data_IF_701381431936
#
_entry.id   IF_701381431936
#
_cell.length_a   1.000
_cell.length_b   1.000
_cell.length_c   1.000
_cell.angle_alpha   90.00
_cell.angle_beta   90.00
_cell.angle_gamma   90.00
#
_symmetry.space_group_name_H-M   'P 1'
#
loop_
_entity.id
_entity.type
_entity.pdbx_description
1 polymer ?
#
# COMPACT_ATOMS: atom_id res chain seq x y z
N UNK A 1 -24.44 -20.84 59.29
CA UNK A 1 -25.08 -19.73 59.33
C UNK A 1 -25.81 -18.75 58.47
N UNK A 2 -26.70 -18.60 57.60
CA UNK A 2 -27.86 -18.62 58.11
C UNK A 2 -28.68 -17.68 56.60
N UNK A 3 -29.53 -18.20 56.08
CA UNK A 3 -31.05 -18.15 55.75
C UNK A 3 -30.56 -17.64 54.07
N UNK A 4 -31.30 -17.95 52.94
CA UNK A 4 -32.41 -17.52 52.51
C UNK A 4 -32.90 -16.26 51.74
N UNK A 5 -33.07 -15.91 50.61
CA UNK A 5 -34.26 -14.99 49.99
C UNK A 5 -34.54 -15.84 48.66
N UNK A 6 -35.32 -16.54 48.54
CA UNK A 6 -35.67 -16.40 46.64
C UNK A 6 -37.26 -15.97 46.44
N UNK A 7 -37.11 -14.73 45.58
CA UNK A 7 -38.45 -14.35 44.72
C UNK A 7 -38.65 -13.94 43.16
N UNK A 8 -39.29 -14.77 43.08
CA UNK A 8 -39.80 -14.78 41.58
C UNK A 8 -41.10 -13.50 41.31
N UNK A 9 -41.12 -13.95 40.16
CA UNK A 9 -42.22 -13.55 38.88
C UNK A 9 -42.72 -12.13 38.50
N UNK A 10 -42.22 -11.40 37.74
CA UNK A 10 -43.64 -11.35 36.70
C UNK A 10 -43.60 -10.02 35.54
N UNK A 11 -43.48 -10.78 34.71
CA UNK A 11 -44.06 -9.75 33.44
C UNK A 11 -44.74 -8.47 33.47
N UNK A 12 -44.31 -7.54 32.46
CA UNK A 12 -45.83 -6.77 31.46
C UNK A 12 -44.68 -6.38 30.45
N UNK A 13 -45.93 -6.84 29.21
CA UNK A 13 -45.66 -6.17 27.85
C UNK A 13 -46.75 -4.86 27.85
N UNK A 14 -46.07 -3.91 26.76
CA UNK A 14 -46.87 -2.90 26.23
C UNK A 14 -46.14 -2.49 24.88
N UNK A 15 -46.62 -2.79 23.93
CA UNK A 15 -46.87 -2.48 22.55
C UNK A 15 -46.50 -1.25 21.98
N UNK A 16 -46.32 -1.53 20.83
CA UNK A 16 -46.26 -0.86 19.22
C UNK A 16 -47.48 -0.05 19.22
N UNK A 17 -47.39 0.75 18.55
CA UNK A 17 -47.89 0.62 16.90
C UNK A 17 -47.11 1.94 16.01
N UNK A 18 -46.31 1.96 14.81
CA UNK A 18 -47.07 1.92 13.34
C UNK A 18 -46.54 2.06 12.15
N UNK A 19 -46.54 1.05 11.38
CA UNK A 19 -46.87 0.71 10.18
C UNK A 19 -46.61 1.43 8.98
N UNK A 20 -45.15 0.80 7.93
CA UNK A 20 -45.11 0.43 6.49
C UNK A 20 -44.98 1.57 5.93
N UNK A 21 -44.42 1.73 4.11
CA UNK A 21 -44.22 0.34 4.05
C UNK A 21 -42.30 0.24 3.34
N UNK A 22 -41.82 -1.07 3.19
CA UNK A 22 -41.25 -2.06 2.19
C UNK A 22 -41.69 -1.35 0.61
N UNK A 23 -41.17 -0.80 -0.03
CA UNK A 23 -40.97 -1.12 -1.54
C UNK A 23 -39.17 -0.83 -2.12
N UNK A 24 -38.68 -1.41 -2.89
CA UNK A 24 -37.27 -1.49 -2.94
C UNK A 24 -36.25 -2.18 -2.34
N UNK A 25 -35.78 -3.40 -2.56
CA UNK A 25 -34.54 -4.43 -2.54
C UNK A 25 -35.07 -5.24 -2.72
N UNK A 26 -34.81 -6.19 -3.68
CA UNK A 26 -36.05 -7.67 -4.24
C UNK A 26 -35.16 -7.37 -5.55
N UNK A 27 -34.07 -7.34 -6.33
CA UNK A 27 -33.77 -7.90 -7.73
C UNK A 27 -31.91 -7.36 -7.59
N UNK A 28 -31.34 -8.28 -6.75
CA UNK A 28 -29.95 -9.04 -7.57
C UNK A 28 -29.72 -9.87 -6.41
N UNK A 29 -29.91 -10.48 -5.76
CA UNK A 29 -29.30 -12.20 -4.78
C UNK A 29 -30.57 -13.28 -5.34
N UNK A 30 -30.28 -13.59 -6.74
CA UNK A 30 -30.87 -14.54 -7.47
C UNK A 30 -29.88 -14.93 -8.88
N UNK A 31 -28.73 -15.23 -9.01
CA UNK A 31 -27.98 -15.98 -9.80
C UNK A 31 -26.63 -16.44 -9.36
N UNK A 32 -26.74 -17.28 -8.36
CA UNK A 32 -25.41 -17.79 -8.47
C UNK A 32 -25.19 -19.33 -7.70
N UNK A 33 -26.24 -19.78 -8.32
CA UNK A 33 -26.98 -21.20 -7.67
C UNK A 33 -27.14 -22.21 -8.51
N UNK A 34 -26.88 -21.66 -10.09
CA UNK A 34 -26.57 -22.68 -11.20
C UNK A 34 -25.74 -23.00 -11.96
N UNK A 35 -24.85 -22.95 -11.76
CA UNK A 35 -23.56 -23.80 -12.67
C UNK A 35 -22.41 -24.20 -11.62
N UNK A 36 -23.35 -25.31 -11.14
CA UNK A 36 -22.45 -26.84 -10.70
C UNK A 36 -23.55 -28.31 -10.88
N UNK A 37 -23.63 -28.64 -12.07
CA UNK A 37 -23.82 -29.52 -12.92
C UNK A 37 -24.24 -29.83 -14.68
N UNK A 38 -22.96 -29.48 -14.98
CA UNK A 38 -23.30 -30.47 -16.09
C UNK A 38 -21.85 -30.18 -17.28
N UNK A 39 -20.99 -31.17 -16.79
CA UNK A 39 -19.84 -31.43 -17.91
C UNK A 39 -20.41 -32.86 -18.53
N UNK A 40 -20.38 -33.03 -19.36
CA UNK A 40 -20.90 -34.10 -20.43
C UNK A 40 -20.71 -33.49 -21.89
N UNK A 41 -19.82 -33.79 -22.36
CA UNK A 41 -19.61 -34.49 -24.00
C UNK A 41 -20.32 -33.93 -25.32
N UNK A 42 -19.25 -33.73 -26.20
CA UNK A 42 -19.43 -33.74 -27.49
C UNK A 42 -20.12 -32.74 -28.73
N UNK A 43 -18.75 -32.40 -29.68
CA UNK A 43 -19.18 -31.87 -30.92
C UNK A 43 -19.10 -30.54 -31.01
N UNK A 44 -18.22 -29.56 -32.20
CA UNK A 44 -17.77 -30.36 -32.88
C UNK A 44 -17.64 -29.04 -34.00
N UNK A 45 -16.76 -28.37 -34.59
CA UNK A 45 -16.74 -27.89 -35.57
C UNK A 45 -15.98 -26.24 -35.60
N UNK A 46 -14.69 -25.92 -36.14
CA UNK A 46 -14.28 -25.31 -36.85
C UNK A 46 -14.59 -23.28 -36.91
N UNK A 47 -13.91 -22.77 -35.91
CA UNK A 47 -12.76 -21.74 -36.90
C UNK A 47 -12.12 -20.83 -36.40
N UNK A 48 -10.66 -21.38 -36.60
CA UNK A 48 -9.56 -20.49 -36.27
C UNK A 48 -9.51 -19.68 -37.29
N UNK A 49 -9.40 -17.97 -37.40
CA UNK A 49 -9.17 -17.53 -37.83
C UNK A 49 -7.41 -16.72 -37.50
N UNK A 50 -6.62 -17.45 -37.80
CA UNK A 50 -5.37 -16.54 -38.28
C UNK A 50 -5.38 -15.72 -38.45
N UNK A 51 -5.05 -14.53 -37.97
CA UNK A 51 -4.65 -12.97 -38.82
C UNK A 51 -3.35 -13.53 -39.63
N UNK A 52 -3.51 -13.28 -41.16
CA UNK A 52 -2.47 -13.65 -42.25
C UNK A 52 -2.47 -12.12 -42.36
N UNK A 53 -1.49 -11.52 -42.75
CA UNK A 53 -0.75 -10.64 -43.51
C UNK A 53 -0.80 -11.22 -44.77
N UNK A 54 -1.00 -10.27 -45.94
CA UNK A 54 -0.99 -10.11 -47.05
C UNK A 54 -0.32 -8.84 -47.29
N UNK A 55 0.94 -9.17 -48.52
CA UNK A 55 1.92 -8.05 -48.70
C UNK A 55 0.92 -7.79 -50.63
N UNK A 56 1.50 -6.27 -50.46
CA UNK A 56 1.80 -5.86 -51.77
C UNK A 56 0.52 -4.83 -52.47
N UNK A 57 1.55 -3.21 -52.94
CA UNK A 57 0.74 -2.57 -53.57
C UNK A 57 1.26 -0.63 -53.23
N UNK A 58 2.38 -0.61 -53.73
CA UNK A 58 2.93 0.63 -53.73
C UNK A 58 2.34 2.12 -54.36
N UNK A 59 1.94 2.97 -53.55
CA UNK A 59 1.19 4.20 -54.11
C UNK A 59 1.72 5.14 -53.52
N UNK A 60 2.75 5.79 -54.27
CA UNK A 60 3.49 7.14 -54.08
C UNK A 60 2.25 8.34 -53.54
N UNK A 61 2.36 8.83 -52.46
CA UNK A 61 1.63 10.36 -52.41
C UNK A 61 2.73 10.99 -51.71
N UNK A 62 2.56 12.41 -52.00
CA UNK A 62 3.36 13.25 -52.47
C UNK A 62 3.23 14.13 -50.47
N UNK A 63 4.89 13.92 -50.09
CA UNK A 63 5.19 14.78 -49.17
C UNK A 63 4.23 16.09 -49.34
N UNK A 64 3.42 16.37 -48.13
CA UNK A 64 3.22 18.27 -47.54
C UNK A 64 3.24 17.76 -45.90
N UNK A 65 4.33 18.79 -45.36
CA UNK A 65 4.78 18.53 -44.50
C UNK A 65 3.83 19.42 -43.38
N UNK A 66 3.80 19.80 -41.83
CA UNK A 66 2.85 20.22 -40.61
C UNK A 66 1.48 19.90 -40.09
N UNK A 67 1.42 18.93 -39.26
CA UNK A 67 1.49 19.63 -37.70
C UNK A 67 1.80 18.37 -36.82
N UNK A 68 2.96 18.13 -36.29
CA UNK A 68 3.13 17.77 -35.05
C UNK A 68 2.37 17.74 -34.12
N UNK A 69 1.62 16.95 -33.35
CA UNK A 69 0.91 16.46 -32.74
C UNK A 69 1.24 15.52 -31.82
N UNK A 70 2.27 15.42 -30.83
CA UNK A 70 2.83 14.66 -30.09
C UNK A 70 1.86 14.72 -28.78
N UNK A 71 0.32 14.37 -29.10
CA UNK A 71 -0.14 13.76 -27.83
C UNK A 71 -0.16 12.49 -26.93
N UNK A 72 0.89 13.54 -26.12
CA UNK A 72 1.10 12.76 -24.80
C UNK A 72 -0.27 11.94 -24.10
N UNK A 73 -0.14 10.88 -24.19
CA UNK A 73 -1.27 10.22 -23.64
C UNK A 73 -0.86 9.68 -21.99
N UNK A 74 0.41 9.59 -21.40
CA UNK A 74 1.18 9.77 -20.28
C UNK A 74 0.88 10.70 -18.94
N UNK A 75 0.48 11.97 -19.31
CA UNK A 75 0.14 12.78 -18.57
C UNK A 75 -0.43 12.40 -17.04
N UNK A 76 -0.46 12.10 -15.89
CA UNK A 76 -0.94 12.01 -14.90
C UNK A 76 -1.33 13.23 -14.45
N UNK A 77 -2.09 13.73 -14.53
CA UNK A 77 -2.66 15.64 -14.16
C UNK A 77 -2.34 15.33 -12.85
N UNK A 78 -1.14 16.37 -12.36
CA UNK A 78 -0.53 16.50 -10.82
C UNK A 78 -1.83 17.19 -10.51
N UNK A 79 -2.18 17.46 -8.96
CA UNK A 79 -3.37 18.09 -8.14
C UNK A 79 -2.70 19.11 -8.37
N UNK A 80 -2.96 20.15 -8.36
CA UNK A 80 -2.82 21.71 -8.39
C UNK A 80 -3.65 22.23 -6.99
N UNK A 81 -2.38 22.62 -6.15
CA UNK A 81 -2.37 23.44 -4.74
C UNK A 81 -3.56 24.13 -4.56
N UNK A 82 -4.31 24.30 -3.27
CA UNK A 82 -5.49 25.47 -3.24
C UNK A 82 -4.90 26.60 -2.61
N UNK A 83 -5.11 27.66 -2.23
CA UNK A 83 -4.76 28.83 -1.46
C UNK A 83 -4.86 28.26 -0.04
N UNK A 84 -5.75 27.38 0.14
CA UNK A 84 -5.98 26.95 1.76
C UNK A 84 -4.88 25.67 1.96
N UNK A 85 -4.58 24.82 1.26
CA UNK A 85 -3.46 23.72 1.20
C UNK A 85 -1.93 25.08 1.26
N UNK A 86 -1.87 25.85 0.36
CA UNK A 86 -0.48 26.56 0.67
C UNK A 86 -0.31 27.33 2.01
N UNK A 87 -1.44 27.83 2.12
CA UNK A 87 -1.29 28.40 3.37
C UNK A 87 -1.14 27.52 4.86
N UNK A 88 -1.73 26.40 4.85
CA UNK A 88 -1.47 25.50 5.72
C UNK A 88 0.05 24.54 5.43
N UNK A 89 0.42 24.54 4.30
CA UNK A 89 1.64 24.44 4.37
C UNK A 89 2.93 25.28 4.89
N UNK A 90 2.82 26.48 4.45
CA UNK A 90 3.47 27.70 5.08
C UNK A 90 3.40 27.43 6.52
N UNK A 91 2.83 27.59 7.47
CA UNK A 91 2.57 26.84 9.22
C UNK A 91 3.77 26.42 9.37
N UNK A 92 4.09 25.34 8.95
CA UNK A 92 5.42 24.08 9.08
C UNK A 92 6.95 24.82 8.71
N UNK A 93 7.48 25.22 9.82
CA UNK A 93 8.62 25.50 9.27
C UNK A 93 9.97 24.69 8.90
N UNK A 94 9.94 24.34 8.12
CA UNK A 94 10.60 22.51 7.68
C UNK A 94 12.51 23.64 7.79
N UNK A 95 12.42 24.51 7.81
CA UNK A 95 14.40 25.07 8.29
C UNK A 95 14.27 25.02 9.46
N UNK A 96 13.53 24.50 10.51
CA UNK A 96 13.69 24.75 11.95
C UNK A 96 14.39 23.44 12.20
N UNK A 97 15.47 23.92 13.23
CA UNK A 97 16.39 22.75 13.85
C UNK A 97 14.77 22.22 14.85
N UNK A 98 15.51 20.61 15.33
CA UNK A 98 14.27 20.03 15.72
C UNK A 98 14.33 20.45 17.29
N UNK A 99 14.98 21.10 17.27
CA UNK A 99 14.74 21.73 18.98
C UNK A 99 14.06 22.42 18.58
N UNK A 100 14.31 23.67 18.04
CA UNK A 100 13.29 24.78 17.64
C UNK A 100 12.09 24.43 16.85
N UNK A 101 11.97 23.42 16.37
CA UNK A 101 10.69 22.71 15.51
C UNK A 101 9.64 22.62 16.06
N UNK A 102 8.25 23.03 15.53
CA UNK A 102 7.22 22.64 16.16
C UNK A 102 6.52 21.37 15.37
N UNK A 103 5.49 20.61 15.61
CA UNK A 103 5.00 19.47 14.66
C UNK A 103 4.26 20.38 13.91
N UNK A 104 3.71 19.70 12.62
CA UNK A 104 2.91 20.65 11.17
C UNK A 104 1.32 20.56 12.35
N UNK A 105 0.87 21.55 11.32
CA UNK A 105 -0.42 21.99 12.26
C UNK A 105 -1.69 20.99 12.03
N UNK A 106 -2.58 21.21 12.90
CA UNK A 106 -3.30 19.60 12.94
C UNK A 106 -4.33 19.66 11.94
N UNK A 107 -4.36 20.46 10.85
CA UNK A 107 -4.66 20.43 9.45
C UNK A 107 -4.33 20.00 8.83
N UNK A 108 -2.42 19.30 9.30
CA UNK A 108 -2.21 18.64 8.30
C UNK A 108 -2.81 16.95 8.23
N UNK A 109 -3.18 17.11 8.90
CA UNK A 109 -4.37 15.73 9.71
C UNK A 109 -5.73 15.47 9.95
N UNK A 110 -6.47 17.00 9.94
CA UNK A 110 -8.10 16.98 9.74
C UNK A 110 -8.17 17.50 8.56
N UNK A 111 -7.83 18.07 7.34
CA UNK A 111 -8.52 18.98 6.17
C UNK A 111 -8.63 18.03 5.04
N UNK A 112 -9.53 17.45 4.83
CA UNK A 112 -9.79 16.74 3.60
C UNK A 112 -9.44 17.38 2.48
N UNK A 113 -8.68 18.67 1.98
CA UNK A 113 -8.29 19.35 0.84
C UNK A 113 -7.07 19.09 1.06
N UNK A 114 -6.15 18.76 2.33
CA UNK A 114 -4.89 18.42 2.68
C UNK A 114 -4.48 17.12 2.13
N UNK A 115 -5.23 16.39 2.63
CA UNK A 115 -5.35 14.79 2.05
C UNK A 115 -5.64 14.40 0.94
N UNK A 116 -6.42 14.93 0.29
CA UNK A 116 -6.94 14.86 -1.54
C UNK A 116 -5.51 15.35 -2.09
N UNK A 117 -4.84 15.83 -1.49
CA UNK A 117 -3.98 17.03 -1.97
C UNK A 117 -2.05 15.83 -1.79
N UNK A 118 -2.05 15.34 -0.66
CA UNK A 118 -0.91 14.63 -0.21
C UNK A 118 -0.83 13.12 -1.16
N UNK A 119 -2.09 12.34 -1.58
CA UNK A 119 -2.64 11.31 -2.51
C UNK A 119 -1.44 11.33 -3.50
N UNK A 120 -1.34 12.79 -4.35
CA UNK A 120 -0.95 12.65 -5.53
C UNK A 120 0.78 13.32 -5.55
N UNK A 121 0.74 13.64 -4.29
CA UNK A 121 2.30 14.66 -4.33
C UNK A 121 3.29 14.01 -3.80
N UNK A 122 2.94 13.13 -2.59
CA UNK A 122 3.31 12.12 -1.82
C UNK A 122 3.65 10.83 -2.70
N UNK A 123 2.46 9.91 -2.55
CA UNK A 123 2.42 8.66 -3.39
C UNK A 123 2.59 8.69 -3.96
N UNK A 124 1.75 9.64 -5.47
CA UNK A 124 2.44 9.58 -6.76
C UNK A 124 3.53 9.36 -7.42
N UNK A 125 4.42 10.07 -6.53
CA UNK A 125 5.81 10.34 -7.14
C UNK A 125 7.28 9.06 -6.54
N UNK A 126 6.63 8.75 -5.52
CA UNK A 126 7.56 7.67 -5.05
C UNK A 126 7.74 6.26 -5.35
N UNK A 127 8.60 5.19 -5.47
CA UNK A 127 8.35 3.98 -5.26
C UNK A 127 7.25 3.59 -4.09
N UNK A 128 6.51 2.25 -4.22
CA UNK A 128 5.97 2.13 -3.34
C UNK A 128 5.65 0.83 -3.46
N UNK A 129 6.19 -0.10 -1.64
CA UNK A 129 6.00 -1.29 -1.72
C UNK A 129 4.26 -1.76 -1.61
N UNK A 130 4.04 -2.58 -2.47
CA UNK A 130 2.99 -3.10 -2.89
C UNK A 130 2.25 -4.56 -2.68
N UNK A 131 3.36 -5.51 -1.84
CA UNK A 131 3.32 -6.62 -2.06
C UNK A 131 4.34 -7.51 -1.48
N UNK A 132 4.58 -8.72 -1.65
CA UNK A 132 6.27 -9.26 -1.28
C UNK A 132 6.14 -11.06 -2.66
N UNK A 133 7.14 -11.29 -2.67
CA UNK A 133 7.62 -11.77 -3.93
C UNK A 133 6.82 -13.46 -3.72
N UNK A 134 6.23 -13.89 -2.61
CA UNK A 134 5.83 -15.16 -2.45
C UNK A 134 4.53 -14.64 -3.16
N UNK A 135 4.08 -14.09 -3.16
CA UNK A 135 2.82 -14.02 -3.87
C UNK A 135 3.16 -14.20 -5.84
N UNK A 136 3.96 -14.15 -5.97
CA UNK A 136 4.65 -14.07 -7.97
C UNK A 136 5.49 -15.70 -7.58
N UNK A 137 4.99 -16.54 -6.71
CA UNK A 137 6.09 -17.73 -7.27
C UNK A 137 5.91 -18.35 -8.33
N UNK A 138 4.54 -18.40 -8.82
CA UNK A 138 4.11 -19.36 -10.18
C UNK A 138 4.05 -18.25 -11.08
N UNK A 139 4.30 -18.57 -12.55
CA UNK A 139 4.14 -17.94 -13.63
C UNK A 139 2.72 -17.96 -14.11
N UNK A 140 1.42 -16.77 -14.18
CA UNK A 140 0.79 -16.05 -13.68
C UNK A 140 0.10 -15.95 -12.46
N UNK A 141 0.92 -15.99 -11.52
CA UNK A 141 0.09 -15.12 -10.27
C UNK A 141 0.47 -13.62 -10.48
N UNK A 142 -0.78 -13.38 -9.91
CA UNK A 142 -1.30 -11.96 -9.83
C UNK A 142 -1.72 -11.75 -8.71
N UNK A 143 -1.91 -10.23 -7.85
CA UNK A 143 -2.58 -9.56 -7.13
C UNK A 143 -2.78 -7.84 -7.71
N UNK A 144 -4.12 -7.48 -6.91
CA UNK A 144 -4.67 -6.49 -7.51
C UNK A 144 -4.40 -5.52 -5.86
N UNK A 145 -4.33 -4.48 -6.24
CA UNK A 145 -4.42 -2.90 -5.01
C UNK A 145 -4.72 -1.68 -5.52
N UNK A 146 -4.59 -1.05 -5.03
CA UNK A 146 -4.73 0.08 -4.95
C UNK A 146 -3.75 1.57 -4.37
N UNK A 147 -2.73 2.43 -5.21
CA UNK A 147 -2.30 3.50 -4.40
C UNK A 147 -2.97 4.64 -4.80
N UNK A 148 -3.26 5.89 -3.58
CA UNK A 148 -4.38 6.73 -3.93
C UNK A 148 -5.12 6.78 -4.89
N UNK A 149 -5.49 7.34 -6.20
CA UNK A 149 -6.89 6.97 -6.66
C UNK A 149 -6.48 5.54 -8.01
N UNK A 150 -5.46 5.47 -8.07
CA UNK A 150 -4.68 4.49 -9.41
C UNK A 150 -4.99 3.08 -8.84
N UNK A 151 -5.69 2.06 -9.47
CA UNK A 151 -6.12 0.88 -9.72
C UNK A 151 -4.51 0.00 -10.08
N UNK A 152 -3.82 -1.35 -9.82
CA UNK A 152 -2.74 -1.59 -9.87
C UNK A 152 -3.09 -2.72 -9.80
N UNK A 153 -2.78 -4.29 -11.00
CA UNK A 153 -2.58 -5.45 -10.73
C UNK A 153 -1.30 -5.47 -11.21
N UNK A 154 -0.27 -6.40 -10.62
CA UNK A 154 1.15 -6.90 -10.61
C UNK A 154 0.89 -8.26 -11.14
N UNK A 155 1.87 -8.82 -12.31
CA UNK A 155 1.85 -10.21 -12.17
C UNK A 155 3.04 -10.74 -12.61
N UNK A 156 3.43 -12.19 -12.72
CA UNK A 156 4.53 -12.93 -12.84
C UNK A 156 4.06 -13.21 -14.49
N UNK A 157 4.52 -13.26 -15.56
CA UNK A 157 4.50 -13.17 -16.85
C UNK A 157 4.84 -14.77 -17.29
N UNK A 158 4.65 -15.21 -18.17
CA UNK A 158 4.88 -17.07 -18.74
C UNK A 158 6.51 -16.39 -18.92
N UNK A 159 7.51 -15.58 -19.10
CA UNK A 159 8.84 -15.39 -18.73
C UNK A 159 9.44 -15.49 -17.69
N UNK A 160 8.77 -15.35 -16.88
CA UNK A 160 9.24 -15.26 -15.15
C UNK A 160 9.42 -13.90 -14.75
N UNK A 161 8.96 -12.71 -15.49
CA UNK A 161 9.17 -11.10 -15.46
C UNK A 161 8.09 -10.85 -14.03
N UNK A 162 8.35 -9.86 -13.50
CA UNK A 162 7.20 -9.15 -12.64
C UNK A 162 6.81 -7.77 -13.31
N UNK A 163 5.22 -7.87 -13.87
CA UNK A 163 5.25 -6.52 -14.72
C UNK A 163 3.76 -6.10 -13.59
N UNK A 164 3.78 -4.68 -13.85
CA UNK A 164 2.89 -4.32 -12.90
C UNK A 164 2.01 -3.04 -13.98
N UNK A 165 0.77 -3.08 -14.22
CA UNK A 165 -0.47 -2.74 -14.96
C UNK A 165 -1.38 -1.57 -14.28
N UNK A 166 -1.86 -0.87 -14.34
CA UNK A 166 -3.16 0.21 -14.32
C UNK A 166 -4.21 -1.20 -14.85
N UNK A 167 -5.09 -1.44 -13.51
CA UNK A 167 -5.97 -2.55 -13.73
C UNK A 167 -7.56 -1.93 -14.38
N UNK A 168 -7.03 -1.35 -15.75
CA UNK A 168 -8.29 -0.82 -15.86
C UNK A 168 -8.54 -0.84 -17.41
N UNK A 169 -8.92 -2.12 -17.78
CA UNK A 169 -9.53 -2.45 -19.05
C UNK A 169 -9.25 -1.35 -20.36
N UNK A 170 -8.63 -1.14 -21.58
CA UNK A 170 -8.71 0.20 -22.24
C UNK A 170 -9.92 0.36 -23.32
N UNK A 171 -10.86 -0.77 -23.54
CA UNK A 171 -12.33 0.09 -23.73
C UNK A 171 -13.08 0.56 -23.10
N UNK A 172 -14.13 0.13 -21.58
CA UNK A 172 -14.92 0.87 -20.86
C UNK A 172 -14.57 0.88 -19.40
N UNK A 173 -13.22 0.95 -18.70
CA UNK A 173 -12.46 1.10 -17.68
C UNK A 173 -13.08 0.26 -16.94
N UNK A 174 -13.82 -1.08 -17.06
CA UNK A 174 -13.79 -2.05 -15.85
C UNK A 174 -12.09 -2.67 -15.34
N UNK A 175 -12.12 -2.67 -14.05
CA UNK A 175 -11.31 -3.68 -13.35
C UNK A 175 -11.38 -5.33 -14.57
N UNK A 176 -9.65 -5.43 -15.28
CA UNK A 176 -9.24 -6.93 -15.57
C UNK A 176 -8.89 -7.58 -15.07
N UNK A 177 -8.72 -7.55 -13.51
CA UNK A 177 -8.31 -8.74 -12.14
C UNK A 177 -8.89 -7.91 -10.81
N UNK A 178 -9.17 -8.67 -10.26
CA UNK A 178 -9.63 -8.51 -8.71
C UNK A 178 -9.08 -9.54 -7.61
N UNK A 179 -8.64 -9.33 -6.24
CA UNK A 179 -8.04 -9.80 -5.64
C UNK A 179 -6.77 -10.51 -6.41
N UNK A 180 -6.07 -11.73 -5.21
CA UNK A 180 -5.11 -12.17 -5.98
C UNK A 180 -5.48 -13.59 -6.55
N UNK A 181 -4.32 -14.20 -7.25
CA UNK A 181 -5.14 -15.83 -8.11
C UNK A 181 -3.63 -15.86 -9.07
N UNK A 182 -4.20 -17.04 -9.79
CA UNK A 182 -3.52 -17.44 -10.96
C UNK A 182 -4.42 -17.70 -12.26
N UNK A 183 -3.63 -17.08 -13.72
CA UNK A 183 -3.69 -16.93 -14.75
C UNK A 183 -3.34 -16.78 -15.96
N UNK A 184 -3.54 -17.31 -17.04
CA UNK A 184 -2.56 -17.17 -18.10
C UNK A 184 -3.06 -15.81 -19.04
N UNK A 185 -4.18 -15.50 -18.92
CA UNK A 185 -4.55 -14.02 -19.30
C UNK A 185 -5.43 -12.98 -18.43
N UNK A 186 -5.79 -11.78 -18.94
CA UNK A 186 -6.57 -10.96 -17.78
C UNK A 186 -7.84 -10.91 -19.03
N UNK A 187 -8.71 -11.09 -18.12
CA UNK A 187 -10.51 -11.55 -19.15
C UNK A 187 -11.00 -10.16 -18.72
N UNK A 188 -11.11 -8.72 -19.37
CA UNK A 188 -12.33 -8.37 -18.75
C UNK A 188 -13.78 -8.44 -18.47
N UNK A 189 -14.47 -8.55 -17.52
CA UNK A 189 -15.41 -9.05 -17.32
C UNK A 189 -17.00 -8.31 -17.56
N UNK A 190 -16.54 -7.25 -18.65
CA UNK A 190 -17.20 -6.23 -19.19
C UNK A 190 -17.99 -6.60 -20.73
N UNK A 191 -16.84 -7.10 -21.21
CA UNK A 191 -17.11 -7.32 -22.89
C UNK A 191 -15.69 -8.52 -23.63
N UNK A 192 -15.24 -8.97 -22.62
CA UNK A 192 -14.14 -10.18 -23.09
C UNK A 192 -13.51 -9.72 -23.63
N UNK A 193 -12.83 -8.19 -23.46
CA UNK A 193 -11.27 -8.35 -24.13
C UNK A 193 -10.35 -8.52 -23.24
N UNK A 194 -9.52 -9.26 -23.80
CA UNK A 194 -8.34 -10.56 -23.19
C UNK A 194 -6.82 -9.70 -23.46
N UNK A 195 -6.34 -9.75 -22.42
CA UNK A 195 -5.05 -8.96 -22.82
C UNK A 195 -3.84 -10.23 -21.66
N UNK A 196 -2.87 -10.21 -22.28
CA UNK A 196 -1.61 -11.02 -22.03
C UNK A 196 -0.66 -10.75 -20.79
N UNK A 197 -0.35 -10.94 -20.27
CA UNK A 197 0.06 -11.15 -18.57
C UNK A 197 1.32 -10.02 -18.62
N UNK A 198 2.31 -9.74 -20.31
CA UNK A 198 2.78 -8.86 -20.65
C UNK A 198 2.04 -7.66 -21.40
N UNK A 199 0.67 -7.50 -20.93
CA UNK A 199 -0.24 -6.21 -21.18
C UNK A 199 -1.06 -5.92 -22.40
N UNK A 200 -0.16 -6.96 -23.63
CA UNK A 200 -0.90 -6.29 -24.75
C UNK A 200 -2.18 -7.19 -24.87
N UNK A 201 -3.12 -6.22 -25.91
CA UNK A 201 -4.19 -6.74 -26.50
C UNK A 201 -4.43 -7.93 -27.58
N UNK A 202 -5.05 -9.53 -26.67
CA UNK A 202 -4.92 -10.15 -27.59
C UNK A 202 -5.33 -10.58 -28.37
N UNK A 203 -6.84 -10.24 -27.97
CA UNK A 203 -8.13 -10.56 -28.00
C UNK A 203 -9.69 -9.29 -28.22
N UNK A 204 -10.01 -8.56 -28.94
CA UNK A 204 -10.97 -8.01 -29.10
C UNK A 204 -12.26 -8.65 -30.02
N UNK A 205 -13.50 -8.42 -29.54
CA UNK A 205 -14.75 -9.23 -30.18
C UNK A 205 -15.34 -8.30 -30.46
N UNK A 206 -15.93 -8.54 -31.80
CA UNK A 206 -17.24 -7.59 -32.66
C UNK A 206 -16.99 -6.63 -33.09
N UNK A 207 -15.94 -6.08 -33.03
CA UNK A 207 -14.95 -4.87 -33.44
C UNK A 207 -15.48 -4.39 -34.40
N UNK A 208 -16.17 -5.52 -35.98
CA UNK A 208 -16.39 -5.45 -37.44
C UNK A 208 -17.04 -3.93 -37.41
N UNK A 209 -16.15 -2.84 -37.78
CA UNK A 209 -16.85 -1.70 -38.74
C UNK A 209 -15.90 -0.73 -38.05
N UNK A 210 -15.34 -0.78 -37.35
CA UNK A 210 -14.25 -0.06 -36.26
C UNK A 210 -13.20 0.69 -37.66
N UNK A 211 -12.96 2.05 -37.23
CA UNK A 211 -12.00 2.61 -37.83
C UNK A 211 -10.82 3.03 -37.14
N UNK A 212 -9.81 3.17 -37.31
CA UNK A 212 -8.28 3.69 -37.12
C UNK A 212 -8.01 2.87 -35.54
N UNK A 213 -8.57 1.87 -35.26
CA UNK A 213 -8.24 0.92 -34.24
C UNK A 213 -7.05 0.01 -34.34
N UNK A 214 -6.32 0.05 -32.98
CA UNK A 214 -5.03 -0.56 -33.68
C UNK A 214 -5.41 -1.47 -32.04
N UNK A 215 -4.68 -2.95 -31.96
CA UNK A 215 -4.44 -3.64 -30.64
C UNK A 215 -3.57 -3.23 -29.94
N UNK A 216 -2.34 -2.60 -30.80
CA UNK A 216 -0.75 -2.22 -30.39
C UNK A 216 -1.18 -1.25 -29.33
N UNK A 217 -1.80 -0.17 -29.49
CA UNK A 217 -2.11 1.16 -29.09
C UNK A 217 -3.12 1.14 -27.53
N UNK A 218 -3.88 -0.34 -27.21
CA UNK A 218 -4.96 -0.77 -26.88
C UNK A 218 -4.80 -1.34 -25.96
N UNK A 219 -3.13 -2.31 -25.33
CA UNK A 219 -2.96 -2.86 -24.26
C UNK A 219 -2.92 -1.61 -23.25
N UNK A 220 -2.86 -2.54 -21.85
CA UNK A 220 -2.73 -2.31 -20.47
C UNK A 220 -1.56 -1.22 -20.09
N UNK A 221 -1.93 0.00 -19.99
CA UNK A 221 -0.82 0.67 -19.50
C UNK A 221 0.07 0.53 -18.49
N UNK A 222 1.00 0.59 -18.73
CA UNK A 222 2.43 -0.26 -17.72
C UNK A 222 2.29 0.35 -16.32
N UNK A 223 3.20 0.09 -15.80
CA UNK A 223 3.19 0.70 -14.25
C UNK A 223 4.97 0.14 -14.13
N UNK A 224 6.11 1.12 -13.74
CA UNK A 224 7.05 0.79 -13.37
C UNK A 224 6.93 -0.26 -12.33
N UNK A 225 7.46 -1.18 -11.86
CA UNK A 225 7.84 -2.10 -10.60
C UNK A 225 9.11 -2.84 -11.14
N UNK A 226 9.62 -2.87 -9.83
CA UNK A 226 10.94 -3.56 -9.16
C UNK A 226 10.91 -4.81 -8.18
N UNK A 227 11.85 -5.32 -7.59
CA UNK A 227 12.14 -6.31 -6.39
C UNK A 227 13.06 -5.89 -5.75
N UNK A 228 12.59 -5.68 -4.27
CA UNK A 228 14.08 -5.69 -3.68
C UNK A 228 13.75 -6.05 -2.26
N UNK A 229 14.69 -7.12 -1.78
CA UNK A 229 14.59 -8.09 -0.65
C UNK A 229 13.23 -9.28 -0.76
N UNK A 230 12.40 -9.33 0.17
CA UNK A 230 11.53 -9.86 -0.38
C UNK A 230 9.92 -9.15 -0.81
N UNK A 231 10.20 -7.59 -1.16
CA UNK A 231 9.16 -7.23 -1.25
C UNK A 231 8.99 -6.40 -2.89
N UNK A 232 7.67 -6.60 -3.71
CA UNK A 232 7.61 -6.24 -4.56
C UNK A 232 6.93 -4.90 -4.58
N UNK A 233 7.55 -3.62 -5.49
CA UNK A 233 7.44 -2.59 -5.48
C UNK A 233 7.14 -1.90 -7.04
N UNK A 234 6.22 -0.45 -6.93
CA UNK A 234 5.42 0.08 -8.13
C UNK A 234 6.07 1.79 -8.23
N UNK A 235 6.18 1.99 -8.85
CA UNK A 235 6.25 3.38 -9.28
C UNK A 235 5.16 4.03 -10.08
N UNK A 236 4.46 4.87 -9.83
CA UNK A 236 3.55 5.95 -10.73
C UNK A 236 4.28 6.68 -11.34
N UNK A 237 5.19 7.11 -11.10
CA UNK A 237 5.84 8.48 -11.69
C UNK A 237 6.27 8.63 -13.16
N UNK A 238 6.01 9.45 -14.07
CA UNK A 238 6.11 9.84 -15.19
C UNK A 238 7.03 9.10 -15.57
N UNK A 239 7.82 8.10 -16.18
CA UNK A 239 9.24 7.90 -16.75
C UNK A 239 8.67 6.79 -18.13
N UNK A 240 9.08 7.07 -19.70
CA UNK A 240 9.09 6.51 -20.74
C UNK A 240 9.25 4.67 -20.20
N UNK A 241 8.41 4.06 -19.49
CA UNK A 241 8.63 2.55 -19.51
C UNK A 241 9.62 1.84 -20.43
N UNK A 242 11.06 2.03 -20.45
CA UNK A 242 11.43 1.33 -21.27
C UNK A 242 13.23 1.15 -20.28
N UNK A 243 13.62 1.58 -19.59
CA UNK A 243 14.47 1.69 -19.09
C UNK A 243 14.44 0.69 -17.60
N UNK A 244 15.07 -0.59 -17.70
CA UNK A 244 15.41 -1.44 -16.83
C UNK A 244 15.72 -0.89 -15.33
N UNK A 245 15.29 -1.78 -14.53
CA UNK A 245 15.44 -2.17 -13.04
C UNK A 245 16.03 -1.68 -12.29
N UNK A 246 17.62 -0.95 -12.68
CA UNK A 246 18.73 -0.79 -11.58
C UNK A 246 18.26 0.28 -11.33
N UNK A 247 17.64 1.42 -10.79
CA UNK A 247 17.54 2.37 -10.05
C UNK A 247 16.52 2.50 -8.90
N UNK A 248 16.21 1.17 -8.02
CA UNK A 248 14.78 0.75 -7.21
C UNK A 248 15.62 0.86 -5.95
N UNK A 249 17.19 0.54 -5.77
CA UNK A 249 17.96 1.10 -4.39
C UNK A 249 18.29 1.91 -4.34
N UNK A 250 18.57 2.67 -5.40
CA UNK A 250 18.74 4.14 -5.31
C UNK A 250 17.70 5.23 -5.23
N UNK A 251 16.43 4.82 -5.99
CA UNK A 251 15.94 5.72 -5.68
C UNK A 251 14.59 5.21 -4.67
N UNK A 252 14.72 4.42 -3.95
CA UNK A 252 13.78 3.38 -3.21
C UNK A 252 14.35 3.82 -1.38
N UNK A 253 15.83 3.48 -1.32
CA UNK A 253 16.60 3.00 -0.17
C UNK A 253 17.80 4.34 -0.16
N UNK A 254 18.25 4.90 -1.20
CA UNK A 254 19.60 5.38 -1.24
C UNK A 254 20.43 4.64 -0.67
N UNK A 255 21.21 5.18 0.32
CA UNK A 255 22.28 4.97 1.11
C UNK A 255 22.30 4.09 2.24
N UNK A 256 20.80 3.95 2.40
CA UNK A 256 20.25 2.90 3.29
C UNK A 256 20.09 1.49 3.07
N UNK A 257 20.37 1.42 1.79
CA UNK A 257 20.12 -0.39 0.80
C UNK A 257 21.47 -1.17 1.32
N UNK A 258 22.37 -0.65 1.61
CA UNK A 258 23.67 -1.56 2.06
C UNK A 258 23.28 -1.63 3.68
N UNK A 259 23.32 -0.76 4.41
CA UNK A 259 22.91 -1.09 5.63
C UNK A 259 21.56 -2.05 6.16
N UNK A 260 20.52 -2.08 5.43
CA UNK A 260 19.53 -2.73 5.33
C UNK A 260 19.94 -4.02 4.86
N UNK A 261 20.41 -4.28 4.36
CA UNK A 261 21.13 -5.63 3.51
C UNK A 261 21.64 -6.14 4.51
N UNK A 262 22.80 -5.66 4.91
CA UNK A 262 23.93 -6.29 5.81
C UNK A 262 23.10 -6.66 7.19
N UNK A 263 21.96 -5.94 7.87
CA UNK A 263 21.07 -6.27 8.77
C UNK A 263 20.03 -8.00 8.25
N UNK A 264 19.99 -8.32 7.22
CA UNK A 264 19.65 -9.54 6.38
C UNK A 264 17.83 -9.29 6.44
N UNK A 265 18.01 -8.15 5.49
CA UNK A 265 16.73 -7.84 4.74
C UNK A 265 16.85 -8.27 3.61
N UNK A 266 16.86 -9.10 3.25
CA UNK A 266 16.85 -9.91 1.62
C UNK A 266 16.23 -10.41 1.17
N UNK A 267 15.97 -11.22 -0.08
CA UNK A 267 15.22 -12.11 -0.26
C UNK A 267 15.00 -13.82 0.27
N UNK A 268 15.95 -14.10 1.10
CA UNK A 268 15.57 -15.23 1.88
C UNK A 268 14.49 -15.19 3.12
N UNK A 269 14.40 -14.45 3.13
CA UNK A 269 13.24 -14.25 4.19
C UNK A 269 12.04 -14.74 3.64
N UNK A 270 11.62 -15.57 4.33
CA UNK A 270 9.97 -15.95 3.89
C UNK A 270 8.99 -15.76 4.83
N UNK A 271 7.95 -15.23 3.74
CA UNK A 271 6.72 -14.50 4.59
C UNK A 271 5.88 -16.04 5.01
N UNK A 272 5.37 -15.59 6.14
CA UNK A 272 4.57 -16.64 7.36
C UNK A 272 3.10 -16.02 6.99
N UNK A 273 2.42 -15.28 7.24
CA UNK A 273 1.24 -14.44 7.85
C UNK A 273 0.91 -13.02 7.12
N UNK A 274 -0.10 -12.65 7.51
CA UNK A 274 -0.74 -11.54 7.32
C UNK A 274 -2.01 -10.78 7.71
N UNK A 275 -1.94 -9.65 8.41
CA UNK A 275 -2.45 -9.03 8.95
C UNK A 275 -3.14 -7.63 8.20
N UNK A 276 -4.49 -7.57 8.46
CA UNK A 276 -5.64 -6.32 8.50
C UNK A 276 -5.32 -5.39 9.46
N UNK A 277 -5.49 -4.01 9.55
CA UNK A 277 -6.04 -3.67 10.33
C UNK A 277 -6.43 -2.01 10.21
N UNK A 278 -7.90 -1.74 10.07
CA UNK A 278 -8.35 -0.37 9.47
C UNK A 278 -8.48 0.29 11.09
N UNK A 279 -7.94 1.44 11.09
CA UNK A 279 -7.01 2.43 12.34
C UNK A 279 -8.03 3.55 12.04
N UNK A 280 -8.42 3.86 13.21
CA UNK A 280 -9.53 5.91 12.63
C UNK A 280 -8.17 7.04 12.80
N UNK A 281 -7.62 6.51 12.72
CA UNK A 281 -6.36 7.93 12.20
C UNK A 281 -6.10 7.93 11.04
N UNK A 282 -5.79 9.72 10.28
CA UNK A 282 -4.92 10.03 9.46
C UNK A 282 -3.43 8.91 9.45
N UNK A 283 -3.03 8.61 8.19
CA UNK A 283 -1.95 7.60 7.77
C UNK A 283 -0.83 8.31 8.42
N UNK A 284 -0.51 9.59 8.62
CA UNK A 284 0.86 9.96 9.18
C UNK A 284 0.61 10.52 11.00
N UNK A 285 -0.13 9.83 11.39
CA UNK A 285 -0.68 9.47 13.00
C UNK A 285 0.26 8.61 13.14
N UNK A 286 -0.17 7.37 12.69
CA UNK A 286 0.56 5.83 12.62
C UNK A 286 2.12 5.94 12.09
N UNK A 287 2.38 6.53 11.18
CA UNK A 287 3.97 6.83 10.76
C UNK A 287 4.60 7.57 12.03
N UNK A 288 3.55 8.63 12.64
CA UNK A 288 4.05 9.82 14.15
C UNK A 288 4.71 8.87 15.15
N UNK A 289 3.47 7.37 15.61
CA UNK A 289 3.63 7.01 16.73
C UNK A 289 5.08 5.87 16.30
N UNK A 290 5.36 5.53 15.30
CA UNK A 290 6.62 4.80 14.88
C UNK A 290 7.86 5.02 14.69
N UNK A 291 7.87 6.69 14.53
CA UNK A 291 9.17 7.38 14.89
C UNK A 291 9.70 8.37 15.93
N UNK A 292 9.04 7.71 16.74
CA UNK A 292 8.93 8.91 18.27
C UNK A 292 10.20 8.40 19.35
N UNK A 293 11.41 7.09 18.50
CA UNK A 293 12.28 7.04 19.10
C UNK A 293 12.08 6.31 19.62
N UNK A 294 10.89 5.27 20.23
CA UNK A 294 10.79 4.45 21.19
C UNK A 294 9.77 4.86 22.97
N UNK A 295 9.70 6.63 22.78
CA UNK A 295 9.38 7.57 23.43
C UNK A 295 7.98 6.97 24.53
N UNK A 296 7.46 6.28 23.26
CA UNK A 296 5.85 5.78 24.10
C UNK A 296 5.99 4.54 24.93
N UNK A 297 7.19 3.95 24.00
CA UNK A 297 7.23 2.22 24.46
C UNK A 297 6.82 2.24 25.56
N UNK A 298 8.29 2.45 26.98
CA UNK A 298 8.07 2.45 28.51
C UNK A 298 6.27 2.66 29.08
N UNK A 299 5.83 3.38 28.55
CA UNK A 299 4.51 4.09 28.79
C UNK A 299 3.46 2.95 28.13
N UNK A 300 3.29 2.80 26.85
CA UNK A 300 2.49 2.29 26.20
C UNK A 300 2.95 0.41 25.91
N UNK A 301 3.94 0.21 26.00
CA UNK A 301 4.26 -1.20 25.83
C UNK A 301 4.73 -2.16 26.83
N UNK A 302 4.39 -1.82 27.95
CA UNK A 302 5.27 -2.59 29.38
C UNK A 302 5.45 -4.13 28.62
N UNK A 303 5.07 -4.52 27.80
CA UNK A 303 5.93 -5.89 27.57
C UNK A 303 7.29 -5.57 26.32
N UNK A 304 7.24 -4.85 25.50
CA UNK A 304 7.84 -4.92 24.70
C UNK A 304 9.11 -4.04 25.39
N UNK A 305 8.86 -3.16 25.99
CA UNK A 305 10.01 -2.08 27.06
C UNK A 305 10.87 -3.02 27.73
N UNK A 306 10.13 -4.28 28.78
CA UNK A 306 11.01 -4.90 29.40
C UNK A 306 11.98 -6.10 28.23
N UNK A 307 12.11 -5.93 27.10
CA UNK A 307 12.82 -6.83 26.62
C UNK A 307 13.91 -5.95 25.49
N UNK A 308 13.48 -4.83 25.58
CA UNK A 308 14.71 -3.77 25.04
C UNK A 308 15.70 -2.96 25.98
N UNK A 309 17.15 -2.59 25.72
CA UNK A 309 17.90 -1.90 26.39
C UNK A 309 17.50 -0.42 26.09
N UNK A 310 16.77 0.27 26.24
CA UNK A 310 16.47 1.76 25.92
C UNK A 310 17.12 2.97 26.14
N UNK A 311 18.10 2.53 26.86
CA UNK A 311 19.26 3.62 27.07
C UNK A 311 20.17 3.53 25.56
N UNK A 312 20.18 2.23 24.97
CA UNK A 312 20.97 2.17 23.65
C UNK A 312 20.42 2.46 22.39
N UNK A 313 18.90 3.30 22.57
CA UNK A 313 18.30 3.01 21.34
C UNK A 313 18.79 4.65 20.40
N UNK A 314 18.84 4.24 19.38
CA UNK A 314 19.38 5.50 18.52
C UNK A 314 19.05 5.89 17.19
N UNK A 315 19.46 6.43 16.50
CA UNK A 315 18.07 6.93 15.41
C UNK A 315 19.51 7.36 14.06
N UNK A 316 19.53 6.59 13.01
CA UNK A 316 20.36 7.24 11.62
C UNK A 316 19.37 7.89 10.73
N UNK A 317 19.56 9.18 10.15
CA UNK A 317 18.83 9.84 9.21
C UNK A 317 19.46 9.86 7.71
N UNK A 318 18.75 8.76 6.76
CA UNK A 318 19.41 9.43 5.56
C UNK A 318 18.38 9.68 4.72
N UNK A 319 18.64 9.97 3.57
CA UNK A 319 17.60 10.59 2.54
C UNK A 319 16.33 10.46 2.38
N UNK A 320 15.67 8.97 2.45
CA UNK A 320 14.32 9.25 2.75
C UNK A 320 13.95 8.09 3.44
N UNK A 321 14.97 7.68 4.24
CA UNK A 321 14.76 6.33 5.30
C UNK A 321 15.64 7.08 6.30
N UNK A 322 14.62 6.40 7.58
CA UNK A 322 15.42 6.57 8.81
C UNK A 322 15.16 4.91 9.33
N UNK A 323 16.89 5.14 10.23
CA UNK A 323 16.97 3.55 10.71
C UNK A 323 16.80 3.72 12.35
N UNK A 324 16.46 3.08 12.76
CA UNK A 324 16.37 2.89 14.52
C UNK A 324 16.57 1.97 14.79
N UNK A 325 17.54 2.00 15.86
CA UNK A 325 18.51 0.56 16.59
C UNK A 325 18.16 0.96 18.18
N UNK A 326 17.99 -0.06 18.67
CA UNK A 326 18.08 -0.43 19.74
C UNK A 326 18.12 -1.84 20.11
N UNK A 327 19.42 -2.25 21.38
CA UNK A 327 20.10 -3.57 21.92
C UNK A 327 18.72 -4.15 22.42
N UNK A 328 19.01 -5.63 22.09
CA UNK A 328 18.18 -6.32 23.14
C UNK A 328 18.33 -6.41 24.74
N UNK A 329 17.15 -6.43 25.59
CA UNK A 329 17.85 -6.43 27.15
C UNK A 329 18.52 -8.05 27.87
N UNK A 330 19.30 -7.72 28.38
CA UNK A 330 20.09 -8.86 29.03
C UNK A 330 19.86 -10.23 29.12
N UNK A 331 18.69 -9.96 29.51
CA UNK A 331 17.77 -11.13 30.17
C UNK A 331 16.72 -11.54 29.59
N UNK A 332 16.04 -10.83 28.40
CA UNK A 332 14.70 -11.44 27.42
C UNK A 332 14.20 -12.50 27.08
N UNK A 333 15.03 -13.46 26.95
CA UNK A 333 15.17 -14.95 26.91
C UNK A 333 14.17 -15.06 25.47
N UNK A 334 13.84 -14.21 25.09
CA UNK A 334 12.93 -14.09 23.82
C UNK A 334 14.39 -14.39 22.42
N UNK A 335 13.84 -15.50 22.12
CA UNK A 335 14.93 -16.06 20.78
C UNK A 335 14.44 -14.53 19.92
N UNK A 336 13.35 -14.52 19.41
CA UNK A 336 13.04 -13.27 18.44
C UNK A 336 13.67 -12.23 18.84
N UNK A 337 13.95 -11.66 19.30
CA UNK A 337 14.69 -10.24 19.54
C UNK A 337 16.53 -10.00 19.14
N UNK A 338 16.38 -11.03 18.97
CA UNK A 338 18.35 -11.17 19.09
C UNK A 338 18.59 -10.30 19.46
N UNK A 339 20.11 -9.68 19.29
CA UNK A 339 20.88 -9.02 19.92
C UNK A 339 20.84 -7.57 19.53
N UNK A 340 19.87 -7.07 18.31
CA UNK A 340 19.80 -5.80 18.43
C UNK A 340 18.60 -5.47 17.24
N UNK A 341 17.71 -4.86 17.81
CA UNK A 341 16.41 -4.40 17.12
C UNK A 341 17.04 -3.57 16.04
N UNK A 342 16.49 -3.57 14.55
CA UNK A 342 16.16 -2.55 13.43
C UNK A 342 15.30 -2.24 12.94
N UNK A 343 14.61 -0.70 13.10
CA UNK A 343 13.55 -0.46 12.33
C UNK A 343 13.66 0.98 11.85
N UNK A 344 13.43 0.61 10.50
CA UNK A 344 13.49 1.36 9.18
C UNK A 344 12.16 1.49 8.32
N UNK A 345 11.91 3.04 8.81
CA UNK A 345 11.17 3.84 8.01
C UNK A 345 11.47 4.05 6.71
N UNK A 346 10.69 3.39 5.77
CA UNK A 346 11.20 3.83 4.78
C UNK A 346 10.02 4.56 3.64
N UNK A 347 9.89 5.78 3.45
CA UNK A 347 9.20 6.94 3.29
C UNK A 347 8.44 6.62 1.80
N UNK A 348 7.49 6.95 1.80
CA UNK A 348 6.06 7.42 2.92
C UNK A 348 5.57 6.97 3.70
N UNK A 349 5.79 5.53 3.45
CA UNK A 349 4.70 4.79 4.63
C UNK A 349 4.71 3.81 4.78
N UNK A 350 6.22 3.30 4.85
CA UNK A 350 6.68 1.69 4.93
C UNK A 350 7.59 1.37 6.13
N UNK A 351 7.38 0.40 6.86
CA UNK A 351 8.29 0.31 8.34
C UNK A 351 8.55 -1.42 7.96
N UNK A 352 10.16 -1.44 8.13
CA UNK A 352 10.70 -3.04 8.51
C UNK A 352 11.41 -2.84 9.46
N UNK A 353 10.70 -3.67 10.19
CA UNK A 353 11.06 -4.34 11.86
C UNK A 353 11.95 -5.64 11.69
N UNK A 354 13.18 -5.35 12.05
CA UNK A 354 14.20 -6.68 11.94
C UNK A 354 14.85 -6.92 13.77
N UNK A 355 14.28 -8.69 13.72
CA UNK A 355 14.40 -9.21 15.08
C UNK A 355 15.43 -10.12 15.14
N UNK A 356 16.21 -10.78 15.43
CA UNK A 356 16.94 -12.05 15.31
C UNK A 356 16.77 -12.27 13.87
N UNK A 357 15.96 -13.57 13.90
CA UNK A 357 15.96 -14.38 12.54
C UNK A 357 14.06 -14.00 11.64
N UNK A 358 13.49 -12.90 12.88
CA UNK A 358 12.30 -12.29 12.76
C UNK A 358 11.88 -11.30 11.61
N UNK A 359 11.12 -10.99 10.53
CA UNK A 359 11.18 -9.42 10.50
C UNK A 359 9.64 -9.40 10.23
N UNK A 360 9.29 -8.31 10.68
CA UNK A 360 7.55 -7.98 10.09
C UNK A 360 7.65 -6.24 9.48
N UNK A 361 6.84 -6.08 8.62
CA UNK A 361 6.71 -4.98 7.75
C UNK A 361 5.05 -4.33 8.18
N UNK A 362 5.13 -2.98 8.11
CA UNK A 362 3.85 -2.32 8.31
C UNK A 362 3.54 -1.12 7.03
N UNK A 363 2.86 -1.76 6.20
CA UNK A 363 2.46 -0.43 5.41
C UNK A 363 1.32 0.17 5.51
N UNK A 364 1.14 1.33 5.60
CA UNK A 364 0.17 2.29 5.95
C UNK A 364 -0.47 2.45 4.31
N UNK A 365 -1.41 2.39 4.22
CA UNK A 365 -2.43 2.77 2.96
C UNK A 365 -3.57 3.84 3.55
N UNK A 366 -3.30 5.08 3.40
CA UNK A 366 -4.98 5.67 3.82
C UNK A 366 -5.44 5.68 2.86
N UNK A 367 -6.60 5.92 4.13
CA UNK A 367 -8.22 5.29 3.12
C UNK A 367 -8.85 6.88 3.16
N UNK A 368 -8.90 7.41 3.97
CA UNK A 368 -9.45 8.91 4.06
C UNK A 368 -8.87 9.82 5.15
N UNK A 369 -8.59 10.96 5.20
CA UNK A 369 -8.38 11.81 6.05
C UNK A 369 -7.89 11.34 7.60
N UNK A 370 -9.04 10.69 8.13
CA UNK A 370 -8.98 10.39 9.29
C UNK A 370 -9.48 8.80 9.25
N UNK A 371 -9.03 8.04 8.35
CA UNK A 371 -8.74 6.33 8.78
C UNK A 371 -7.50 6.16 7.20
N UNK A 372 -6.74 5.28 8.17
CA UNK A 372 -5.73 4.37 7.42
C UNK A 372 -6.36 2.62 7.53
N UNK A 373 -5.29 1.93 6.82
CA UNK A 373 -5.22 0.52 6.81
C UNK A 373 -3.96 0.40 6.83
N UNK A 374 -3.47 -0.79 8.23
CA UNK A 374 -2.00 -1.08 8.04
C UNK A 374 -1.72 -2.62 7.66
N UNK A 375 -1.23 -3.14 6.98
CA UNK A 375 -1.02 -4.00 6.48
C UNK A 375 0.50 -5.03 7.17
N UNK A 376 -0.03 -5.58 7.96
CA UNK A 376 1.34 -6.51 8.75
C UNK A 376 1.70 -7.39 7.97
N UNK A 377 3.00 -7.88 7.41
CA UNK A 377 3.31 -9.19 7.08
C UNK A 377 4.80 -9.60 7.89
N UNK A 378 4.32 -10.91 8.00
CA UNK A 378 5.78 -11.22 9.00
C UNK A 378 6.47 -12.33 8.25
N UNK A 379 8.23 -12.26 8.02
CA UNK A 379 8.75 -12.87 7.73
C UNK A 379 9.77 -13.98 8.49
N UNK A 380 10.23 -14.88 8.05
CA UNK A 380 10.86 -15.87 9.48
C UNK A 380 12.09 -16.24 7.75
N UNK A 381 13.51 -16.05 8.45
CA UNK A 381 14.67 -17.18 8.13
C UNK A 381 14.22 -18.82 7.75
N UNK A 382 14.59 -19.20 6.61
CA UNK A 382 14.32 -20.48 6.44
C UNK A 382 14.29 -21.40 7.11
N UNK A 383 15.06 -21.54 7.91
CA UNK A 383 15.57 -22.34 9.39
C UNK A 383 14.13 -22.79 10.00
N UNK A 384 13.55 -21.35 10.40
CA UNK A 384 12.72 -21.26 11.27
C UNK A 384 11.04 -21.32 10.98
N UNK A 385 11.56 -21.43 9.34
CA UNK A 385 9.18 -21.45 8.84
C UNK A 385 8.47 -22.27 9.62
N UNK A 386 9.07 -23.30 9.80
CA UNK A 386 8.27 -24.78 10.22
C UNK A 386 8.01 -24.68 11.43
N UNK A 387 8.44 -23.68 12.23
CA UNK A 387 8.29 -24.07 14.33
C UNK A 387 7.18 -23.07 14.01
N UNK A 388 5.80 -23.89 14.09
CA UNK A 388 4.41 -23.31 14.31
C UNK A 388 4.08 -22.82 15.36
N UNK A 389 4.87 -23.37 17.07
CA UNK A 389 5.03 -23.10 17.74
C UNK A 389 5.74 -21.48 18.32
N UNK A 390 6.91 -21.36 17.66
CA UNK A 390 7.42 -20.01 17.17
C UNK A 390 6.69 -19.12 16.74
N UNK A 391 6.12 -19.04 15.62
CA UNK A 391 5.13 -18.53 15.03
C UNK A 391 3.82 -18.01 15.32
N UNK A 392 3.42 -18.95 16.11
CA UNK A 392 1.89 -18.55 16.31
C UNK A 392 2.33 -17.48 17.90
N UNK A 393 3.18 -17.69 18.60
CA UNK A 393 3.30 -16.99 19.69
C UNK A 393 3.83 -15.73 19.59
N UNK A 394 4.95 -15.64 18.30
CA UNK A 394 5.67 -14.49 17.63
C UNK A 394 4.60 -13.54 17.40
N UNK A 395 3.71 -14.40 16.49
CA UNK A 395 2.47 -13.32 16.01
C UNK A 395 1.62 -12.64 17.51
N UNK A 396 1.45 -13.68 18.34
CA UNK A 396 0.24 -13.25 19.31
C UNK A 396 0.99 -12.22 20.11
N UNK A 397 2.39 -11.88 20.20
CA UNK A 397 3.08 -10.75 21.03
C UNK A 397 2.83 -9.64 20.31
N UNK A 398 3.36 -9.71 19.06
CA UNK A 398 2.80 -8.50 18.04
C UNK A 398 1.55 -8.36 17.88
N UNK A 399 0.57 -8.91 18.26
CA UNK A 399 -0.95 -8.15 18.53
C UNK A 399 -1.58 -7.84 19.27
N UNK A 400 -0.26 -7.98 20.46
CA UNK A 400 -0.55 -6.98 22.19
C UNK A 400 -0.15 -5.88 21.51
N UNK A 401 0.98 -5.37 21.10
CA UNK A 401 1.55 -4.09 20.85
C UNK A 401 0.64 -3.29 19.85
N UNK A 402 0.02 -3.94 18.31
CA UNK A 402 -0.90 -3.79 17.87
C UNK A 402 -1.93 -2.94 18.53
N UNK A 403 -2.17 -3.67 18.99
CA UNK A 403 -3.69 -2.89 19.59
C UNK A 403 -3.78 -1.64 20.81
N UNK A 404 -2.46 -2.01 21.04
CA UNK A 404 -1.86 -0.59 22.29
C UNK A 404 -1.72 0.66 21.38
N UNK A 405 -1.11 0.42 19.84
CA UNK A 405 -1.12 1.58 19.22
C UNK A 405 -2.16 1.94 18.58
N UNK A 406 -3.10 1.22 18.13
CA UNK A 406 -4.40 1.51 17.58
C UNK A 406 -4.85 2.18 18.54
N UNK A 407 -5.23 2.18 19.79
CA UNK A 407 -5.92 2.77 20.68
C UNK A 407 -4.97 4.36 20.86
N UNK A 408 -4.27 4.34 21.11
CA UNK A 408 -3.15 5.96 21.12
C UNK A 408 -3.53 6.03 19.72
N UNK A 409 -3.50 5.99 18.28
CA UNK A 409 -3.06 6.60 17.60
C UNK A 409 -4.98 7.12 17.16
N UNK A 410 -5.86 6.16 17.38
CA UNK A 410 -7.11 6.81 17.41
C UNK A 410 -7.46 8.07 18.55
N UNK A 411 -6.90 8.24 20.08
CA UNK A 411 -7.27 9.20 20.72
C UNK A 411 -6.26 9.81 20.53
N UNK A 412 -5.23 10.31 19.45
CA UNK A 412 -4.54 11.09 18.96
C UNK A 412 -5.15 11.93 17.59
N UNK A 413 -5.59 11.43 16.64
CA UNK A 413 -7.01 11.64 15.81
C UNK A 413 -7.98 12.46 16.42
N UNK A 414 -8.57 12.26 17.54
CA UNK A 414 -9.45 12.90 18.24
C UNK A 414 -8.57 14.00 18.82
N UNK A 415 -8.19 14.03 19.51
CA UNK A 415 -6.79 14.78 20.12
C UNK A 415 -7.01 15.81 19.20
N UNK A 416 -6.41 15.62 18.05
CA UNK A 416 -5.71 16.53 16.98
C UNK A 416 -7.27 17.49 16.19
N UNK A 417 -8.07 16.94 16.59
CA UNK A 417 -10.02 17.57 15.48
C UNK A 417 -10.25 18.77 17.31
N UNK A 418 -9.56 18.99 18.43
CA UNK A 418 -10.08 19.41 19.23
C UNK A 418 -9.28 21.41 19.04
N UNK A 419 -10.66 21.98 19.43
CA UNK A 419 -10.40 23.07 19.33
C UNK A 419 -8.69 24.12 19.80
N UNK A 420 -8.64 23.11 21.18
CA UNK A 420 -7.80 23.51 22.02
C UNK A 420 -6.13 22.70 21.57
N UNK A 421 -6.14 22.28 20.10
CA UNK A 421 -4.67 21.53 19.86
C UNK A 421 -4.70 21.99 18.42
N UNK A 422 -3.07 22.38 18.22
CA UNK A 422 -3.05 23.02 17.17
C UNK A 422 -1.53 22.07 16.49
N UNK A 423 -0.35 22.47 16.99
CA UNK A 423 0.82 21.81 17.12
C UNK A 423 1.53 21.32 18.26
N UNK A 424 2.03 20.16 18.45
CA UNK A 424 3.06 19.98 19.56
C UNK A 424 4.76 20.76 19.20
N UNK A 425 5.62 20.03 20.06
CA UNK A 425 7.26 20.12 19.90
C UNK A 425 7.75 18.84 20.25
N UNK A 426 8.81 18.43 19.40
CA UNK A 426 9.88 17.49 19.02
C UNK A 426 10.43 17.53 20.85
N UNK A 427 10.52 16.04 21.20
CA UNK A 427 11.62 15.99 21.97
C UNK A 427 12.87 15.78 21.22
N UNK A 428 13.92 16.45 20.97
CA UNK A 428 15.01 16.63 20.23
C UNK A 428 16.07 15.11 20.28
N UNK A 429 16.06 14.44 21.31
CA UNK A 429 16.74 13.44 21.39
C UNK A 429 15.89 12.07 20.42
N UNK A 430 14.86 12.19 20.79
CA UNK A 430 14.15 10.72 20.48
C UNK A 430 13.45 10.69 19.15
N UNK A 431 12.54 12.05 18.92
CA UNK A 431 11.61 12.08 17.78
C UNK A 431 12.27 13.21 16.51
N UNK A 432 13.58 12.96 16.12
CA UNK A 432 14.34 13.26 15.26
C UNK A 432 13.85 12.50 14.01
N UNK A 433 13.50 11.24 13.58
CA UNK A 433 12.72 10.76 12.75
C UNK A 433 11.58 10.77 12.10
N UNK A 434 10.81 11.85 13.35
CA UNK A 434 9.52 12.14 12.99
C UNK A 434 9.71 13.21 12.49
N UNK A 435 9.95 14.35 12.76
CA UNK A 435 11.13 15.77 12.58
C UNK A 435 11.32 15.41 11.01
N UNK A 436 12.68 14.72 10.76
CA UNK A 436 12.84 14.00 9.45
C UNK A 436 11.35 14.05 8.46
N UNK A 437 10.39 13.18 8.73
CA UNK A 437 9.49 12.58 7.95
C UNK A 437 8.63 13.65 7.54
N UNK A 438 8.65 14.46 8.45
CA UNK A 438 7.39 16.26 8.24
C UNK A 438 8.54 16.91 7.31
N UNK A 439 9.62 16.69 7.32
CA UNK A 439 10.15 17.95 6.44
C UNK A 439 10.19 16.98 5.14
N UNK A 440 9.89 15.71 5.25
CA UNK A 440 9.90 15.35 3.62
C UNK A 440 8.77 15.58 3.39
N UNK A 441 7.31 15.23 3.98
CA UNK A 441 6.05 15.23 3.63
C UNK A 441 6.19 16.80 2.71
N UNK A 442 6.82 17.87 3.81
CA UNK A 442 6.51 19.22 3.09
C UNK A 442 7.57 19.51 1.85
N UNK A 443 8.43 18.80 2.17
CA UNK A 443 9.60 18.91 0.82
C UNK A 443 8.48 18.25 -0.75
N UNK A 444 8.01 17.10 -0.54
CA UNK A 444 7.25 16.73 -1.57
C UNK A 444 5.87 17.43 -2.07
N UNK A 445 5.38 18.30 -1.14
CA UNK A 445 3.88 18.96 -0.95
C UNK A 445 4.62 20.17 -1.97
N UNK A 446 5.70 20.50 -1.18
CA UNK A 446 5.97 21.95 -2.05
C UNK A 446 6.94 22.31 -3.19
N UNK A 447 7.02 20.42 -3.79
CA UNK A 447 7.80 20.92 -5.05
C UNK A 447 6.98 20.95 -6.02
N UNK A 448 7.55 22.08 -7.22
CA UNK A 448 6.34 22.62 -8.10
C UNK A 448 5.66 23.59 -7.72
N UNK A 449 5.72 24.16 -6.17
CA UNK A 449 4.84 25.54 -6.05
C UNK A 449 5.54 26.39 -6.10
N UNK A 450 5.46 27.58 -7.00
CA UNK A 450 6.22 28.83 -7.24
C UNK A 450 6.63 29.18 -6.05
N UNK A 451 7.72 29.98 -5.70
CA UNK A 451 7.64 31.10 -4.77
C UNK A 451 7.52 31.91 -4.60
#
# INVERSE_FOLDING_TARGET
>A
MGAWVAQTLKHRRVRSPLCLPQRWIAQAWRMSELWSTMSGTIWGGENLTQIVESPLGGLSCRNRSSVGGDDDLTGLKTTPSSPRVERTLREFRRHAPVEEASTPPSAWYTDAEFADFEIDRVFGRCWQAVGHIKQMEEPGSFFTGRVGKTRYVVCKDGEGQIRAFHNVCRHHAAAVASGSGCTHSFVCPYHGWTYGLDGRLQKASRLAGIRNFSARENGLVPIRTATWGPFVLISLAESKASEASSDVEEGWLGSAGPTLSSAGIDSTMQHVATREYVIKCNWKVYCDNYLDGGYHVPHAHSSLAACLDLPSYSTSLLERVSIQSCGAAKESGLVRVGNVATYAFVYPNFMINRYGPWMDTNLVIPISMSECRVIFDWFLEPSLVHDKEFIDSSIADSEVVQKEDIILCEDVQNGLSSPAYDVGRYAPRVEQAMHHFHCLIYDDLSAGMIS
#
